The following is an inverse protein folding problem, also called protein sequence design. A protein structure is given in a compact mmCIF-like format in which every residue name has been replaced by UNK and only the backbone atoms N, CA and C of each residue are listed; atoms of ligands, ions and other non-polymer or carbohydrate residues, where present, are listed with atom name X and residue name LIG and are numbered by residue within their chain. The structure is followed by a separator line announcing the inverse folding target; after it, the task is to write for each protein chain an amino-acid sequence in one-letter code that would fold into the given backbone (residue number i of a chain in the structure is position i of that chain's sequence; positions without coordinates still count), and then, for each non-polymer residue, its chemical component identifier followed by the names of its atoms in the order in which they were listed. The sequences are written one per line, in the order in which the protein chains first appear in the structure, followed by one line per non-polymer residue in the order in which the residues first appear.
data_IF_983643373683
#
_entry.id   IF_983643373683
#
_cell.length_a   1.000
_cell.length_b   1.000
_cell.length_c   1.000
_cell.angle_alpha   90.00
_cell.angle_beta   90.00
_cell.angle_gamma   90.00
#
_symmetry.space_group_name_H-M   'P 1'
#
loop_
_entity.id
_entity.type
_entity.pdbx_description
1 polymer ?
#
# COMPACT_ATOMS: atom_id res chain seq x y z
N UNK A 1 -6.44 3.54 -15.47
CA UNK A 1 -5.83 2.45 -14.71
C UNK A 1 -5.23 2.04 -15.33
N UNK A 2 -3.57 1.41 -14.86
CA UNK A 2 -2.42 1.32 -15.36
C UNK A 2 -2.55 -0.40 -14.75
N UNK A 3 -2.81 -2.10 -15.45
CA UNK A 3 -3.23 -2.83 -14.82
C UNK A 3 -1.70 -3.85 -14.10
N UNK A 4 -0.61 -3.52 -14.96
CA UNK A 4 0.80 -3.67 -14.55
C UNK A 4 1.08 -2.84 -12.93
N UNK A 5 0.86 -1.53 -13.18
CA UNK A 5 0.76 -1.43 -11.90
C UNK A 5 0.11 -1.58 -10.54
N UNK A 6 -1.19 -1.95 -10.75
CA UNK A 6 -2.01 -2.48 -10.32
C UNK A 6 -1.09 -3.88 -9.66
N UNK A 7 -0.97 -4.70 -10.40
CA UNK A 7 -0.46 -6.41 -9.87
C UNK A 7 1.05 -6.11 -9.47
N UNK A 8 1.85 -5.18 -9.77
CA UNK A 8 3.02 -4.70 -9.16
C UNK A 8 3.04 -4.64 -7.46
N UNK A 9 1.61 -3.52 -7.84
CA UNK A 9 1.30 -2.99 -5.94
C UNK A 9 0.65 -4.22 -5.49
N UNK A 10 -0.10 -5.19 -5.85
CA UNK A 10 -1.11 -6.22 -5.21
C UNK A 10 0.20 -7.15 -5.03
N UNK A 11 1.20 -7.85 -5.81
CA UNK A 11 2.37 -8.77 -5.66
C UNK A 11 3.09 -8.33 -4.16
N UNK A 12 3.13 -6.98 -4.46
CA UNK A 12 4.25 -6.30 -2.73
C UNK A 12 3.45 -6.81 -1.79
N UNK A 13 2.14 -6.27 -1.62
CA UNK A 13 1.37 -5.74 -0.62
C UNK A 13 1.21 -7.73 0.09
N UNK A 14 0.78 -8.65 -0.90
CA UNK A 14 0.17 -9.55 -0.84
C UNK A 14 1.66 -10.46 0.04
N UNK A 15 2.95 -9.97 -0.49
CA UNK A 15 4.32 -10.76 0.05
C UNK A 15 4.07 -10.21 1.62
N UNK A 16 3.79 -8.93 2.01
CA UNK A 16 3.49 -8.01 3.37
C UNK A 16 2.75 -9.10 4.15
N UNK A 17 1.36 -9.03 3.07
CA UNK A 17 0.66 -10.21 4.45
C UNK A 17 0.88 -11.35 4.15
N UNK A 18 1.41 -12.17 4.08
CA UNK A 18 2.11 -13.48 3.92
C UNK A 18 3.20 -13.47 4.91
N UNK A 19 3.92 -12.70 5.24
CA UNK A 19 4.98 -12.20 5.95
C UNK A 19 4.58 -11.74 7.07
N UNK A 20 3.34 -11.31 7.13
CA UNK A 20 2.56 -11.14 8.88
C UNK A 20 3.07 -9.44 8.74
N UNK A 21 3.31 -8.65 8.14
CA UNK A 21 3.18 -7.61 8.31
C UNK A 21 1.58 -6.80 8.13
N UNK A 22 1.01 -7.47 7.45
CA UNK A 22 -0.20 -6.84 6.89
C UNK A 22 -1.37 -8.06 7.33
N UNK A 23 -2.49 -6.92 7.68
CA UNK A 23 -3.76 -8.23 8.09
C UNK A 23 -4.34 -8.30 6.39
N UNK A 24 -4.94 -6.62 6.30
CA UNK A 24 -5.45 -6.55 5.02
C UNK A 24 -4.71 -5.31 3.66
N UNK A 25 -5.36 -5.05 2.93
CA UNK A 25 -5.17 -3.86 1.89
C UNK A 25 -6.37 -3.57 0.95
N UNK A 26 -6.24 -2.47 0.84
CA UNK A 26 -7.04 -1.57 -0.48
C UNK A 26 -6.08 -0.88 -1.54
N UNK A 27 -6.31 -1.19 -2.52
CA UNK A 27 -5.68 -0.23 -3.83
C UNK A 27 -7.01 0.38 -4.16
N UNK A 28 -6.61 2.03 -4.44
CA UNK A 28 -7.66 2.90 -4.77
C UNK A 28 -6.86 3.47 -5.71
N UNK A 29 -7.61 4.29 -6.82
CA UNK A 29 -7.32 5.27 -7.31
C UNK A 29 -7.65 6.50 -7.92
N UNK A 30 -6.57 7.61 -7.36
CA UNK A 30 -7.25 9.05 -6.81
C UNK A 30 -6.79 9.63 -7.45
N UNK A 31 -7.58 11.14 -8.16
CA UNK A 31 -7.37 12.01 -9.50
C UNK A 31 -8.09 12.56 -10.35
N UNK A 32 -7.71 13.08 -10.97
CA UNK A 32 -8.40 13.44 -12.36
C UNK A 32 -8.46 12.20 -13.41
N UNK A 33 -9.22 12.36 -13.98
CA UNK A 33 -9.38 10.74 -15.02
C UNK A 33 -7.55 10.30 -16.05
N UNK A 34 -7.57 11.53 -16.55
CA UNK A 34 -6.24 11.20 -16.70
C UNK A 34 -4.74 11.46 -16.51
N UNK A 35 -4.82 11.14 -15.04
CA UNK A 35 -3.77 11.39 -13.96
C UNK A 35 -3.99 10.59 -12.52
N UNK A 36 -4.97 9.75 -12.53
CA UNK A 36 -5.03 8.63 -11.38
C UNK A 36 -3.74 8.05 -10.82
N UNK A 37 -3.52 8.44 -9.60
CA UNK A 37 -2.28 8.30 -8.74
C UNK A 37 -2.97 7.00 -8.29
N UNK A 38 -2.01 5.88 -7.65
CA UNK A 38 -2.53 4.88 -6.97
C UNK A 38 -2.49 5.34 -5.40
N UNK A 39 -3.69 5.05 -4.51
CA UNK A 39 -3.57 5.27 -2.80
C UNK A 39 -3.59 3.80 -2.45
N UNK A 40 -2.91 3.43 -1.54
CA UNK A 40 -2.95 1.88 -0.80
C UNK A 40 -3.06 2.41 0.50
N UNK A 41 -4.74 1.81 1.01
CA UNK A 41 -4.92 1.91 2.20
C UNK A 41 -4.43 0.41 3.16
N UNK A 42 -3.66 0.43 3.95
CA UNK A 42 -3.53 -0.87 5.08
C UNK A 42 -3.91 -0.85 5.76
N UNK A 43 -4.08 -2.61 6.17
CA UNK A 43 -4.09 -2.80 8.16
C UNK A 43 -2.97 -3.40 8.24
N UNK A 44 -2.82 -3.02 9.35
CA UNK A 44 -1.17 -3.32 10.04
C UNK A 44 -1.95 -4.40 10.86
N UNK A 45 -0.76 -5.75 10.99
CA UNK A 45 -0.63 -6.60 12.22
C UNK A 45 -0.78 -5.81 13.33
N UNK A 46 -1.39 -6.98 14.43
CA UNK A 46 -1.78 -6.38 16.04
C UNK A 46 -0.05 -6.31 16.53
N UNK A 47 0.68 -6.83 16.16
CA UNK A 47 2.10 -7.17 16.46
C UNK A 47 2.78 -5.52 15.90
N UNK A 48 2.61 -4.95 14.92
CA UNK A 48 2.96 -4.06 14.29
C UNK A 48 2.28 -2.16 14.72
N UNK A 49 3.61 -1.37 14.95
CA UNK A 49 2.73 0.10 14.65
C UNK A 49 3.06 0.40 13.86
N UNK A 50 2.58 1.38 13.31
CA UNK A 50 1.78 2.36 12.32
C UNK A 50 3.22 3.28 11.67
N UNK A 51 4.14 3.78 12.13
CA UNK A 51 5.09 4.08 11.89
C UNK A 51 6.18 3.24 11.32
N UNK A 52 6.28 1.74 11.80
CA UNK A 52 7.25 1.14 11.40
C UNK A 52 6.92 0.14 10.11
N UNK A 53 5.71 -0.13 10.28
CA UNK A 53 4.50 -0.42 9.04
C UNK A 53 4.63 0.37 7.63
N UNK A 54 4.62 1.60 8.38
CA UNK A 54 4.71 2.80 7.09
C UNK A 54 6.24 3.30 6.44
N UNK A 55 6.96 3.59 7.44
CA UNK A 55 8.49 2.79 6.76
C UNK A 55 8.63 1.78 6.29
N UNK A 56 8.28 0.81 6.24
CA UNK A 56 8.84 -0.53 5.38
C UNK A 56 7.56 -0.41 4.24
N UNK A 57 6.58 0.11 4.29
CA UNK A 57 5.71 0.03 3.09
C UNK A 57 6.08 1.35 2.05
N UNK A 58 6.73 2.15 2.40
CA UNK A 58 7.32 3.35 1.93
C UNK A 58 8.15 2.72 0.98
N UNK A 59 9.17 2.06 1.62
CA UNK A 59 10.31 1.48 1.18
C UNK A 59 10.22 0.38 0.29
N UNK A 60 8.72 -0.36 0.44
CA UNK A 60 8.58 -1.53 -0.49
C UNK A 60 8.18 -0.36 -1.34
N UNK A 61 6.76 0.22 -1.37
CA UNK A 61 6.62 0.79 -3.18
C UNK A 61 6.36 2.06 -3.36
N UNK A 62 8.19 2.42 -2.85
CA UNK A 62 8.54 3.87 -3.32
C UNK A 62 8.67 3.96 -4.89
N UNK A 63 9.11 3.54 -5.88
CA UNK A 63 8.86 3.57 -7.17
C UNK A 63 6.87 2.94 -8.06
N UNK A 64 6.51 2.76 -7.27
CA UNK A 64 4.85 2.56 -7.23
C UNK A 64 3.54 3.15 -6.94
N UNK A 65 3.81 3.57 -5.56
CA UNK A 65 2.79 4.74 -5.03
C UNK A 65 3.72 6.00 -4.29
N UNK A 66 3.34 7.00 -4.18
CA UNK A 66 3.85 8.31 -3.49
C UNK A 66 4.21 8.14 -2.06
N UNK A 67 4.81 7.92 -1.35
CA UNK A 67 5.02 8.15 0.27
C UNK A 67 3.48 8.82 0.97
N UNK A 68 2.90 9.77 0.28
CA UNK A 68 1.78 10.15 0.53
C UNK A 68 0.28 9.48 -0.21
N UNK A 69 0.19 8.77 -0.49
CA UNK A 69 -0.46 7.63 -1.16
C UNK A 69 -0.49 6.65 -0.32
N UNK A 70 -0.08 6.41 0.86
CA UNK A 70 0.49 4.97 2.06
C UNK A 70 -0.56 5.68 3.10
N UNK A 71 -1.62 5.35 3.44
CA UNK A 71 -2.76 5.38 4.60
C UNK A 71 -2.39 3.79 5.63
N UNK A 72 -1.93 4.01 6.49
CA UNK A 72 -2.06 3.22 7.60
C UNK A 72 -3.79 3.93 8.44
N UNK A 73 -4.72 2.85 7.86
CA UNK A 73 -6.22 2.55 8.77
C UNK A 73 -5.89 2.37 9.90
N UNK A 74 -6.88 3.29 11.10
CA UNK A 74 -6.84 3.16 12.28
C UNK A 74 -7.91 1.67 12.17
N UNK A 75 -7.20 0.72 12.97
CA UNK A 75 -8.19 -0.73 13.49
C UNK A 75 -9.44 0.28 14.61
#
# INVERSE_FOLDING_TARGET
MDANLLEAITGKLEAGKTAGWLSDYLVAWHGPREQLAPEVTVWRSADWNDDTVKAYLAGMLSDLVPESGIVIANT
#
